data_IF_642172517561
#
_entry.id   IF_642172517561
#
_cell.length_a   1.000
_cell.length_b   1.000
_cell.length_c   1.000
_cell.angle_alpha   90.00
_cell.angle_beta   90.00
_cell.angle_gamma   90.00
#
_symmetry.space_group_name_H-M   'P 1'
#
loop_
_entity.id
_entity.type
_entity.pdbx_description
1 polymer ?
#
# COMPACT_ATOMS: atom_id res chain seq x y z
N UNK A 1 -5.13 4.14 -3.30
CA UNK A 1 -5.64 3.78 -1.25
C UNK A 1 -3.77 3.15 -0.94
N UNK A 2 -3.82 3.69 0.25
CA UNK A 2 -2.71 2.97 0.86
C UNK A 2 -3.57 1.55 1.68
N UNK A 3 -3.14 0.51 1.69
CA UNK A 3 -3.16 -1.09 2.15
C UNK A 3 -2.21 -0.98 3.21
N UNK A 4 -2.45 -1.30 4.29
CA UNK A 4 -1.31 -1.43 5.82
C UNK A 4 -1.70 -1.81 6.79
N UNK A 5 -0.97 -2.40 7.50
CA UNK A 5 -1.21 -2.45 9.12
C UNK A 5 -1.23 -1.24 9.85
N UNK A 6 -2.33 -0.71 10.86
CA UNK A 6 -1.74 -0.38 11.91
C UNK A 6 -0.26 0.07 12.30
N UNK A 7 0.22 -0.70 12.77
CA UNK A 7 1.42 -0.44 13.29
C UNK A 7 2.29 0.16 12.26
N UNK A 8 2.19 0.29 11.21
CA UNK A 8 3.00 0.83 10.38
C UNK A 8 2.30 2.36 9.68
N UNK A 9 1.33 2.56 10.78
CA UNK A 9 0.21 4.02 10.52
C UNK A 9 0.89 5.69 10.86
N UNK A 10 2.20 5.58 11.44
CA UNK A 10 2.93 6.73 11.56
C UNK A 10 3.82 6.76 10.06
N UNK A 11 4.65 5.87 9.59
CA UNK A 11 5.48 5.97 8.07
C UNK A 11 4.03 6.32 7.21
N UNK A 12 3.36 5.12 6.89
CA UNK A 12 2.09 5.34 6.39
C UNK A 12 1.39 6.60 6.24
N UNK A 13 1.50 7.07 7.35
CA UNK A 13 0.66 8.90 7.36
C UNK A 13 1.47 9.27 6.68
N UNK A 14 2.71 10.00 7.34
CA UNK A 14 4.23 10.67 6.80
C UNK A 14 4.12 10.48 5.21
N UNK A 15 4.22 9.25 4.48
CA UNK A 15 4.30 9.00 3.01
C UNK A 15 2.81 9.71 2.77
N UNK A 16 1.81 9.07 3.15
CA UNK A 16 0.21 10.01 2.52
C UNK A 16 0.57 11.25 2.39
N UNK A 17 0.77 11.92 3.40
CA UNK A 17 0.82 13.88 3.45
C UNK A 17 1.77 13.95 2.58
N UNK A 18 2.84 13.54 2.88
CA UNK A 18 3.98 13.74 1.47
C UNK A 18 3.35 14.19 -0.18
N UNK A 19 2.72 12.84 -0.41
CA UNK A 19 2.26 12.48 -1.85
C UNK A 19 0.67 13.57 -1.72
N UNK A 20 -0.04 13.69 -0.57
CA UNK A 20 -1.12 15.03 -0.42
C UNK A 20 -0.36 16.41 -1.30
N UNK A 21 0.75 16.40 -0.26
CA UNK A 21 0.92 17.89 -0.81
C UNK A 21 1.85 18.11 -1.97
N UNK A 22 2.15 16.71 -2.44
CA UNK A 22 2.57 16.44 -4.32
C UNK A 22 1.45 16.61 -5.15
N UNK A 23 0.17 16.83 -4.77
CA UNK A 23 -1.22 17.06 -5.71
C UNK A 23 -1.78 15.76 -5.56
N UNK A 24 -1.54 14.48 -4.81
CA UNK A 24 -1.82 13.19 -5.75
C UNK A 24 -3.32 12.96 -4.41
N UNK A 25 -4.39 12.36 -5.01
CA UNK A 25 -5.93 12.56 -3.98
C UNK A 25 -4.87 10.47 -3.13
N UNK A 26 -4.50 10.40 -2.29
CA UNK A 26 -4.93 9.34 -1.33
C UNK A 26 -6.25 9.34 -0.31
N UNK A 27 -6.14 7.84 -0.13
CA UNK A 27 -7.18 7.03 1.00
C UNK A 27 -6.57 6.53 1.71
N UNK A 28 -6.80 6.53 3.16
CA UNK A 28 -6.33 5.55 4.40
C UNK A 28 -7.96 4.89 5.00
N UNK A 29 -7.32 4.13 6.34
CA UNK A 29 -8.45 3.46 6.95
C UNK A 29 -8.65 5.10 7.73
N UNK A 30 -8.03 5.79 7.82
CA UNK A 30 -8.47 7.12 8.62
C UNK A 30 -9.32 8.30 8.03
N UNK A 31 -9.42 8.22 6.71
CA UNK A 31 -10.05 8.69 5.78
C UNK A 31 -11.74 8.24 6.21
N UNK A 32 -12.40 9.43 6.44
CA UNK A 32 -14.03 9.13 6.77
C UNK A 32 -14.19 7.56 6.46
N UNK A 33 -13.96 6.65 7.82
CA UNK A 33 -15.09 5.99 8.29
C UNK A 33 -16.50 5.91 8.76
N UNK A 34 -17.55 6.56 8.15
CA UNK A 34 -18.86 6.43 7.75
C UNK A 34 -19.23 5.24 7.35
N UNK A 35 -19.94 4.33 8.15
CA UNK A 35 -20.41 2.97 7.51
C UNK A 35 -19.84 1.57 7.99
N UNK A 36 -20.11 0.91 7.27
CA UNK A 36 -19.80 -0.77 7.29
C UNK A 36 -18.26 -0.25 6.80
N UNK A 37 -17.33 -1.28 7.71
CA UNK A 37 -15.89 -1.12 7.68
C UNK A 37 -15.28 -1.74 6.37
N UNK A 38 -16.12 -2.90 6.06
CA UNK A 38 -15.81 -3.38 4.58
C UNK A 38 -16.51 -3.01 3.59
N UNK A 39 -17.62 -2.22 3.21
CA UNK A 39 -17.71 -1.40 2.50
C UNK A 39 -17.22 0.05 1.67
N UNK A 40 -17.03 0.16 2.62
CA UNK A 40 -15.54 1.49 2.58
C UNK A 40 -14.26 1.21 1.92
N UNK A 41 -13.94 0.56 2.73
CA UNK A 41 -12.60 -0.58 1.89
C UNK A 41 -12.68 -0.94 0.33
N UNK A 42 -14.00 -1.79 0.39
CA UNK A 42 -13.90 -2.48 -0.65
C UNK A 42 -14.16 -0.92 -2.24
N UNK A 43 -15.36 0.29 -1.82
CA UNK A 43 -15.07 1.13 -2.55
C UNK A 43 -14.21 1.68 -2.69
N UNK A 44 -12.91 1.99 -1.76
CA UNK A 44 -12.00 2.70 -2.01
C UNK A 44 -10.90 2.13 -2.97
N UNK A 45 -10.77 0.42 -2.71
CA UNK A 45 -9.94 -0.15 -3.72
C UNK A 45 -10.72 -0.10 -5.30
N UNK A 46 -12.04 0.29 -5.39
CA UNK A 46 -12.76 0.15 -6.74
C UNK A 46 -12.44 1.28 -7.28
N UNK A 47 -12.63 2.48 -6.69
CA UNK A 47 -12.20 3.76 -7.05
C UNK A 47 -10.80 4.24 -7.04
N UNK A 48 -9.82 3.19 -6.54
CA UNK A 48 -8.30 3.43 -6.20
C UNK A 48 -8.04 3.38 -8.27
N UNK A 49 -7.48 4.37 -9.17
CA UNK A 49 -6.67 3.98 -9.82
C UNK A 49 -5.01 2.98 -9.12
N UNK A 50 -4.83 2.87 -8.02
CA UNK A 50 -3.51 2.27 -7.70
C UNK A 50 -3.48 2.14 -6.11
N UNK A 51 -3.35 0.49 -5.74
CA UNK A 51 -2.79 0.21 -4.41
C UNK A 51 -1.62 0.17 -3.61
N UNK A 52 -1.09 0.77 -2.94
CA UNK A 52 -0.20 0.71 -2.32
C UNK A 52 0.06 0.02 -1.52
N UNK A 53 0.67 -1.08 -1.60
CA UNK A 53 0.57 -2.27 -0.45
C UNK A 53 1.77 -2.31 0.24
N UNK A 54 1.97 -1.92 1.91
CA UNK A 54 2.63 -1.65 2.37
C UNK A 54 2.89 -2.91 3.63
N UNK A 55 3.72 -3.75 3.03
CA UNK A 55 4.54 -4.71 3.46
C UNK A 55 5.03 -4.76 4.44
N UNK A 56 4.76 -5.99 5.52
CA UNK A 56 5.29 -6.02 6.67
C UNK A 56 4.96 -8.07 7.31
N UNK A 57 5.81 -8.08 7.70
CA UNK A 57 5.46 -9.44 8.90
C UNK A 57 3.63 -9.43 9.08
N UNK A 58 3.22 -8.32 9.49
CA UNK A 58 2.21 -7.70 10.53
C UNK A 58 0.85 -7.26 9.57
N UNK A 59 1.55 -7.03 8.45
CA UNK A 59 0.80 -6.52 7.37
C UNK A 59 0.13 -8.34 6.36
N UNK A 60 1.15 -9.35 6.53
CA UNK A 60 0.81 -10.26 5.99
C UNK A 60 -0.01 -11.30 7.00
N UNK A 61 0.33 -11.19 8.66
CA UNK A 61 -0.89 -11.52 9.34
C UNK A 61 -2.17 -11.51 9.52
N UNK A 62 -2.04 -9.91 8.87
CA UNK A 62 -3.51 -9.07 8.61
C UNK A 62 -4.61 -9.72 8.11
N UNK A 63 -5.75 -9.92 8.87
CA UNK A 63 -7.12 -10.57 7.98
C UNK A 63 -7.60 -9.46 6.79
N UNK A 64 -7.74 -8.39 7.59
CA UNK A 64 -8.17 -6.91 6.57
C UNK A 64 -6.94 -7.15 5.39
N UNK A 65 -6.26 -6.80 5.85
CA UNK A 65 -4.56 -6.35 4.71
C UNK A 65 -4.96 -7.26 3.51
N UNK A 66 -4.87 -8.96 3.97
CA UNK A 66 -4.90 -10.24 3.16
C UNK A 66 -6.36 -9.67 2.15
N UNK A 67 -7.65 -9.43 2.98
CA UNK A 67 -8.69 -9.22 2.50
C UNK A 67 -8.40 -8.34 1.25
N UNK A 68 -7.94 -6.68 1.49
CA UNK A 68 -7.54 -5.63 0.44
C UNK A 68 -6.98 -6.04 -0.78
N UNK A 69 -5.84 -7.14 -0.05
CA UNK A 69 -4.87 -7.38 -0.86
C UNK A 69 -5.18 -8.31 -2.11
N UNK A 70 -5.69 -9.63 -2.00
CA UNK A 70 -6.89 -10.74 -2.94
C UNK A 70 -7.67 -9.99 -3.79
N UNK A 71 -8.59 -8.56 -2.62
CA UNK A 71 -9.56 -8.12 -3.86
C UNK A 71 -8.87 -7.19 -4.52
N UNK A 72 -7.99 -6.13 -4.05
CA UNK A 72 -7.34 -5.44 -5.24
C UNK A 72 -6.50 -6.86 -6.53
N UNK A 73 -5.75 -7.40 -6.02
CA UNK A 73 -5.32 -8.65 -6.99
C UNK A 73 -6.87 -8.98 -7.93
N UNK A 74 -8.00 -9.62 -7.30
CA UNK A 74 -9.10 -10.31 -7.81
C UNK A 74 -9.21 -9.23 -9.16
N UNK A 75 -9.52 -7.69 -8.50
CA UNK A 75 -9.62 -6.67 -9.65
C UNK A 75 -8.89 -6.19 -10.78
N UNK A 76 -8.02 -6.97 -10.38
CA UNK A 76 -6.34 -6.32 -11.39
C UNK A 76 -6.05 -5.14 -11.28
N UNK A 77 -6.24 -4.44 -9.98
CA UNK A 77 -5.65 -2.88 -9.51
C UNK A 77 -4.27 -3.27 -10.10
N UNK A 78 -3.23 -2.40 -10.49
CA UNK A 78 -2.55 -1.83 -10.31
C UNK A 78 -1.93 -2.01 -8.93
N UNK A 79 -0.61 -2.32 -8.30
CA UNK A 79 -0.20 -1.94 -7.46
C UNK A 79 0.89 -2.25 -6.87
N UNK A 80 1.44 -0.96 -5.95
CA UNK A 80 3.09 -1.07 -5.65
C UNK A 80 3.52 -0.93 -4.23
N UNK A 81 4.31 -2.58 -4.17
CA UNK A 81 4.78 -2.46 -3.41
C UNK A 81 6.04 -2.55 -2.15
N UNK A 82 5.61 -1.57 -1.07
CA UNK A 82 6.58 -1.11 -0.40
C UNK A 82 6.68 -1.78 0.94
N UNK A 83 8.34 -2.06 0.99
CA UNK A 83 8.78 -2.94 2.04
C UNK A 83 8.90 -1.95 2.99
N UNK A 84 8.35 -2.21 4.34
CA UNK A 84 8.49 -1.60 5.74
C UNK A 84 9.38 -1.93 7.09
N UNK A 85 9.49 -3.14 6.83
CA UNK A 85 10.36 -4.19 7.69
C UNK A 85 11.97 -4.36 7.47
N UNK A 86 13.15 -4.37 8.01
CA UNK A 86 14.01 -5.03 7.63
C UNK A 86 14.29 -6.33 7.88
N UNK A 87 14.29 -6.84 6.50
CA UNK A 87 14.99 -8.49 6.59
C UNK A 87 13.80 -9.04 6.61
N UNK A 88 12.56 -8.70 5.91
CA UNK A 88 11.30 -9.17 5.97
C UNK A 88 11.28 -9.70 4.98
N UNK A 89 10.74 -10.91 4.54
CA UNK A 89 10.70 -12.01 2.68
C UNK A 89 9.27 -12.07 2.73
N UNK A 90 8.67 -11.35 2.00
CA UNK A 90 7.52 -11.72 1.67
C UNK A 90 7.59 -13.26 1.26
N UNK A 91 6.33 -14.23 1.73
CA UNK A 91 5.82 -15.66 1.50
C UNK A 91 4.43 -15.71 1.22
N UNK A 92 3.92 -17.27 0.78
CA UNK A 92 2.58 -17.42 1.12
C UNK A 92 1.67 -16.70 0.34
N UNK A 93 0.87 -16.45 0.63
CA UNK A 93 -0.06 -15.50 -0.23
C UNK A 93 0.60 -14.55 -0.33
N UNK A 94 1.24 -13.66 0.06
CA UNK A 94 1.61 -12.24 -0.07
C UNK A 94 2.65 -12.60 -1.22
N UNK A 95 3.53 -13.41 -0.96
CA UNK A 95 4.58 -14.07 -2.32
C UNK A 95 3.98 -14.35 -3.62
N UNK A 96 2.72 -14.50 -3.32
CA UNK A 96 2.08 -15.06 -4.78
C UNK A 96 1.30 -14.15 -5.57
N UNK A 97 0.86 -13.16 -4.35
CA UNK A 97 0.23 -11.84 -5.59
C UNK A 97 1.21 -11.09 -5.85
N UNK A 98 2.52 -11.09 -4.89
CA UNK A 98 3.63 -9.98 -5.61
C UNK A 98 4.17 -10.25 -6.79
N UNK A 99 3.83 -12.29 -7.13
CA UNK A 99 4.44 -12.28 -7.75
C UNK A 99 6.22 -12.35 -8.24
N UNK A 100 6.41 -12.12 -9.30
CA UNK A 100 7.98 -11.76 -9.97
C UNK A 100 8.06 -9.74 -9.60
N UNK A 101 7.46 -8.64 -8.97
CA UNK A 101 7.12 -7.41 -8.57
C UNK A 101 8.14 -7.25 -8.19
N UNK A 102 8.63 -6.03 -7.99
CA UNK A 102 9.85 -5.38 -7.04
C UNK A 102 9.40 -4.98 -6.04
N UNK A 103 9.55 -4.84 -4.69
CA UNK A 103 9.47 -3.46 -4.09
C UNK A 103 10.31 -2.73 -3.72
N UNK A 104 9.68 -1.53 -3.28
CA UNK A 104 10.38 0.06 -2.87
C UNK A 104 10.99 -0.85 -1.22
N UNK A 105 12.11 -0.93 -0.92
CA UNK A 105 12.59 -1.08 0.35
C UNK A 105 12.96 -0.04 0.81
N UNK A 106 11.69 0.52 1.93
CA UNK A 106 11.69 1.42 2.71
C UNK A 106 12.82 1.75 4.26
N UNK A 107 13.57 0.51 4.00
CA UNK A 107 14.37 -0.02 5.38
C UNK A 107 15.70 0.51 5.33
N UNK A 108 15.93 0.77 3.55
CA UNK A 108 17.29 1.19 2.94
C UNK A 108 17.65 2.39 2.35
N UNK A 109 18.41 2.96 2.49
CA UNK A 109 18.39 4.24 2.26
C UNK A 109 17.94 5.21 2.96
N UNK A 110 17.90 6.64 2.90
CA UNK A 110 17.05 7.63 3.48
C UNK A 110 15.41 7.77 2.99
N UNK A 111 14.75 8.34 3.42
CA UNK A 111 13.15 8.32 3.47
C UNK A 111 12.63 9.40 1.80
N UNK A 112 13.63 10.42 1.70
CA UNK A 112 13.15 11.02 0.65
C UNK A 112 13.61 10.17 -0.12
N UNK A 113 14.74 9.54 -0.49
CA UNK A 113 15.24 8.66 -1.77
C UNK A 113 14.30 7.83 -1.96
N UNK A 114 14.06 7.02 -0.90
CA UNK A 114 13.08 6.12 -1.13
C UNK A 114 11.48 6.56 -1.66
N UNK A 115 11.28 7.71 -1.37
CA UNK A 115 9.84 8.50 -1.65
C UNK A 115 9.97 8.95 -3.14
N UNK A 116 11.00 9.59 -3.81
CA UNK A 116 11.18 9.71 -5.08
C UNK A 116 11.13 8.39 -5.87
N UNK A 117 11.85 7.16 -5.54
CA UNK A 117 11.40 6.20 -5.89
C UNK A 117 9.65 5.67 -6.18
N UNK A 118 9.37 6.07 -5.10
CA UNK A 118 7.47 5.67 -5.11
C UNK A 118 6.88 6.70 -6.02
N UNK A 119 7.29 7.20 -5.81
CA UNK A 119 6.58 8.75 -6.96
C UNK A 119 6.76 8.18 -8.48
N UNK A 120 7.90 8.14 -8.77
CA UNK A 120 8.17 7.44 -10.00
C UNK A 120 7.79 5.94 -10.23
N UNK A 121 7.90 5.41 -9.63
CA UNK A 121 7.20 4.23 -9.79
C UNK A 121 5.44 3.96 -9.58
N UNK A 122 4.54 4.83 -8.58
CA UNK A 122 3.49 5.61 -9.13
C UNK A 122 3.05 6.35 -9.91
N UNK A 123 3.68 6.89 -11.06
CA UNK A 123 4.06 7.69 -12.31
C UNK A 123 3.78 6.23 -13.27
N UNK A 124 5.12 5.75 -13.28
CA UNK A 124 5.14 4.29 -14.40
C UNK A 124 3.45 3.52 -14.23
N UNK A 125 3.17 3.66 -13.32
CA UNK A 125 1.90 2.63 -13.36
C UNK A 125 1.01 3.07 -13.28
N UNK A 126 0.50 4.86 -13.28
CA UNK A 126 -0.96 5.11 -13.65
C UNK A 126 -0.78 5.32 -15.27
N UNK A 127 0.42 5.49 -16.09
CA UNK A 127 0.18 6.23 -17.65
C UNK A 127 -0.60 4.75 -18.16
#
# INVERSE_FOLDING_TARGET
>A
MFSYNHDSKDLVNQICQDLRNSGYRTWMDTDDMHGSTLDCMAHAIEQACLVILCITEKYKTSPNCQSEAEYAYRLKKPFVPILLQSKYKPDGWLGIILGTRLYIDFTKNDFDSNYKKLVKEIEATIK
#
